data_IF_617699583916
#
_entry.id   IF_617699583916
#
_cell.length_a   1.000
_cell.length_b   1.000
_cell.length_c   1.000
_cell.angle_alpha   90.00
_cell.angle_beta   90.00
_cell.angle_gamma   90.00
#
_symmetry.space_group_name_H-M   'P 1'
#
loop_
_entity.id
_entity.type
_entity.pdbx_description
1 polymer ?
#
# COMPACT_ATOMS: atom_id res chain seq x y z
N UNK A 1 -0.56 11.29 5.99
CA UNK A 1 -0.03 13.25 6.37
C UNK A 1 -1.38 13.75 6.18
N UNK A 2 -1.62 14.14 7.62
CA UNK A 2 -2.68 15.19 8.22
C UNK A 2 -3.19 16.47 7.23
N UNK A 3 -4.33 16.40 6.57
CA UNK A 3 -4.73 17.05 5.54
C UNK A 3 -4.92 18.50 6.24
N UNK A 4 -5.18 18.85 7.60
CA UNK A 4 -5.49 19.97 8.09
C UNK A 4 -3.79 20.64 8.67
N UNK A 5 -2.71 19.99 8.30
CA UNK A 5 -1.10 20.44 8.02
C UNK A 5 -0.74 20.84 6.92
N UNK A 6 -0.71 22.07 6.52
CA UNK A 6 -0.02 22.95 5.38
C UNK A 6 1.04 22.29 4.93
N UNK A 7 2.23 22.59 6.44
CA UNK A 7 3.45 22.64 6.26
C UNK A 7 3.96 21.00 6.15
N UNK A 8 3.16 19.81 6.83
CA UNK A 8 3.37 18.19 6.24
C UNK A 8 2.58 18.37 4.63
N UNK A 9 1.86 19.00 4.16
CA UNK A 9 1.88 18.61 2.92
C UNK A 9 2.83 19.50 2.13
N UNK A 10 3.54 20.02 2.36
CA UNK A 10 4.39 20.59 1.55
C UNK A 10 5.99 20.08 1.60
N UNK A 11 5.80 19.48 3.03
CA UNK A 11 7.23 18.81 2.93
C UNK A 11 7.21 17.25 2.56
N UNK A 12 6.05 16.87 2.01
CA UNK A 12 5.54 15.36 1.35
C UNK A 12 5.78 15.30 -0.30
N UNK A 13 6.07 16.90 -0.96
CA UNK A 13 6.77 16.69 -1.96
C UNK A 13 8.28 16.42 -2.17
N UNK A 14 9.00 16.39 -1.03
CA UNK A 14 10.26 15.74 -1.32
C UNK A 14 10.54 14.27 -0.48
N UNK A 15 9.71 14.11 -0.20
CA UNK A 15 9.67 12.71 0.87
C UNK A 15 10.07 11.36 -0.02
N UNK A 16 11.08 10.78 0.00
CA UNK A 16 11.14 9.74 -0.66
C UNK A 16 10.50 8.45 -0.47
N UNK A 17 9.12 8.86 -0.56
CA UNK A 17 8.03 7.57 -0.40
C UNK A 17 7.32 7.34 -2.17
N UNK A 18 6.92 6.30 -2.24
CA UNK A 18 6.46 6.23 -3.68
C UNK A 18 4.42 6.61 -3.56
N UNK A 19 3.95 6.71 -2.50
CA UNK A 19 3.00 6.94 -2.61
C UNK A 19 3.17 8.49 -1.28
N UNK A 20 1.61 8.81 -1.38
CA UNK A 20 1.31 9.85 -0.10
C UNK A 20 -0.31 9.52 0.39
N UNK A 21 -0.98 8.90 1.45
CA UNK A 21 -1.97 9.28 2.12
C UNK A 21 -2.44 10.75 2.75
N UNK A 22 -3.08 11.40 2.11
CA UNK A 22 -3.24 12.53 2.38
C UNK A 22 -4.73 12.26 3.02
N UNK A 23 -4.76 12.35 4.28
CA UNK A 23 -6.08 12.05 5.16
C UNK A 23 -6.61 13.05 5.72
N UNK A 24 -7.87 12.70 5.55
CA UNK A 24 -9.07 13.69 6.03
C UNK A 24 -9.81 13.11 7.48
N UNK A 25 -9.46 11.63 7.85
CA UNK A 25 -10.46 11.07 8.45
C UNK A 25 -9.42 11.13 10.11
N UNK A 26 -8.98 10.06 10.72
CA UNK A 26 -8.48 10.29 12.07
C UNK A 26 -7.55 11.50 12.43
N UNK A 27 -6.57 11.67 11.44
CA UNK A 27 -5.71 12.67 11.74
C UNK A 27 -6.20 14.12 11.45
N UNK A 28 -7.43 14.33 10.97
CA UNK A 28 -8.21 15.47 11.31
C UNK A 28 -9.60 15.86 12.19
N UNK A 29 -9.06 17.32 12.50
CA UNK A 29 -10.40 17.15 13.54
C UNK A 29 -11.95 18.09 13.10
N UNK A 30 -12.80 17.36 13.42
CA UNK A 30 -14.09 17.56 13.17
C UNK A 30 -14.55 18.44 12.65
N UNK A 31 -14.22 20.02 13.26
CA UNK A 31 -13.95 21.77 13.06
C UNK A 31 -13.06 21.45 11.58
N UNK A 32 -12.11 20.79 11.60
CA UNK A 32 -10.95 21.31 10.78
C UNK A 32 -11.27 20.64 8.96
N UNK A 33 -12.19 19.46 8.64
CA UNK A 33 -12.24 18.73 8.02
C UNK A 33 -12.52 19.38 6.53
N UNK A 34 -13.73 20.36 6.69
CA UNK A 34 -13.91 21.29 5.52
C UNK A 34 -12.85 22.13 5.09
N UNK A 35 -11.99 23.00 5.93
CA UNK A 35 -10.88 23.38 5.72
C UNK A 35 -9.52 22.62 4.94
N UNK A 36 -9.66 21.32 5.76
CA UNK A 36 -8.52 20.33 5.16
C UNK A 36 -8.52 19.86 3.82
N UNK A 37 -9.70 19.89 3.24
CA UNK A 37 -10.44 19.30 1.79
C UNK A 37 -9.47 20.63 1.19
N UNK A 38 -9.83 21.70 1.43
CA UNK A 38 -9.28 22.65 0.46
C UNK A 38 -7.47 23.05 0.46
N UNK A 39 -7.32 22.28 1.76
CA UNK A 39 -5.84 22.75 1.91
C UNK A 39 -5.16 21.64 0.79
N UNK A 40 -5.91 20.22 0.84
CA UNK A 40 -5.31 19.20 0.22
C UNK A 40 -5.41 19.37 -1.14
N UNK A 41 -6.56 19.81 -1.59
CA UNK A 41 -7.05 20.36 -3.11
C UNK A 41 -6.24 20.95 -3.98
N UNK A 42 -5.67 22.70 -2.69
CA UNK A 42 -4.48 23.52 -3.17
C UNK A 42 -3.29 22.88 -3.42
N UNK A 43 -2.49 21.77 -2.89
CA UNK A 43 -1.33 20.85 -2.79
C UNK A 43 -1.83 19.97 -3.80
N UNK A 44 -2.91 19.34 -4.09
CA UNK A 44 -3.02 18.52 -5.59
C UNK A 44 -2.30 19.15 -6.67
N UNK A 45 -3.58 20.92 -6.80
CA UNK A 45 -3.29 21.40 -8.11
C UNK A 45 -1.66 22.11 -8.65
N UNK A 46 -0.76 21.97 -7.17
CA UNK A 46 0.73 21.95 -7.36
C UNK A 46 1.54 20.71 -7.51
N UNK A 47 1.23 19.68 -7.18
CA UNK A 47 1.62 18.52 -7.14
C UNK A 47 2.61 18.20 -6.39
N UNK A 48 2.68 16.67 -6.52
CA UNK A 48 3.46 15.99 -5.84
C UNK A 48 4.69 15.17 -6.33
N UNK A 49 5.15 15.60 -7.61
CA UNK A 49 5.89 15.18 -8.25
C UNK A 49 5.32 13.42 -9.12
N UNK A 50 6.43 12.75 -8.94
CA UNK A 50 6.52 11.38 -9.01
C UNK A 50 5.72 10.15 -7.88
N UNK A 51 5.35 11.46 -7.03
CA UNK A 51 4.42 10.24 -5.78
C UNK A 51 2.83 10.30 -6.16
N UNK A 52 2.58 8.51 -6.30
CA UNK A 52 0.94 8.76 -6.04
C UNK A 52 0.20 8.96 -5.05
N UNK A 53 -0.55 9.78 -5.05
CA UNK A 53 -1.37 10.60 -4.17
C UNK A 53 -2.95 9.70 -3.55
N UNK A 54 -3.00 9.74 -2.69
CA UNK A 54 -3.94 8.60 -2.15
C UNK A 54 -4.59 9.60 -1.40
N UNK A 55 -5.90 9.32 -1.46
CA UNK A 55 -6.69 10.60 -0.18
C UNK A 55 -7.97 9.97 0.62
N UNK A 56 -6.91 9.87 1.94
CA UNK A 56 -8.50 8.92 2.80
C UNK A 56 -9.19 9.92 3.34
N UNK A 57 -10.39 9.38 2.78
CA UNK A 57 -11.82 10.28 3.14
C UNK A 57 -11.93 9.52 4.39
N UNK A 58 -13.56 10.36 4.78
CA UNK A 58 -13.93 9.91 5.88
C UNK A 58 -15.26 8.96 5.71
N UNK A 59 -15.71 8.05 6.17
CA UNK A 59 -16.69 7.07 5.88
C UNK A 59 -17.77 7.08 5.16
N UNK A 60 -18.19 6.85 4.41
CA UNK A 60 -19.33 7.16 3.40
C UNK A 60 -20.65 7.29 5.03
N UNK A 61 -20.60 6.35 6.14
CA UNK A 61 -21.48 6.55 7.08
C UNK A 61 -21.31 7.40 7.90
N UNK A 62 -20.97 8.32 7.79
CA UNK A 62 -20.09 9.70 8.18
C UNK A 62 -20.92 10.60 7.46
N UNK A 63 -21.23 11.62 8.17
CA UNK A 63 -21.57 12.95 7.39
C UNK A 63 -20.37 13.90 6.61
N UNK A 64 -19.38 13.47 6.76
CA UNK A 64 -18.49 14.14 5.53
C UNK A 64 -18.27 12.88 4.86
N UNK A 65 -18.24 11.76 4.40
CA UNK A 65 -17.74 11.25 3.66
C UNK A 65 -18.29 11.43 2.17
N UNK A 66 -19.37 11.61 2.00
CA UNK A 66 -19.78 11.84 0.77
C UNK A 66 -19.50 13.12 0.19
N UNK A 67 -19.58 14.19 1.34
CA UNK A 67 -18.66 15.69 0.70
C UNK A 67 -16.90 15.30 0.18
N UNK A 68 -16.53 14.90 1.26
CA UNK A 68 -14.79 14.33 0.77
C UNK A 68 -14.90 13.36 -0.47
N UNK A 69 -15.43 12.59 -0.62
CA UNK A 69 -15.52 11.98 -2.13
C UNK A 69 -15.24 12.72 -3.09
N UNK A 70 -16.76 13.47 -2.83
CA UNK A 70 -17.33 14.36 -3.76
C UNK A 70 -16.06 15.85 -4.47
N UNK A 71 -15.56 15.91 -3.02
CA UNK A 71 -14.28 17.31 -3.15
C UNK A 71 -12.98 16.64 -4.35
N UNK A 72 -12.70 15.41 -3.99
CA UNK A 72 -11.27 14.93 -4.58
C UNK A 72 -12.05 14.24 -5.96
N UNK A 73 -13.18 13.71 -6.58
CA UNK A 73 -13.46 12.45 -7.72
C UNK A 73 -13.33 13.40 -9.26
N UNK A 74 -13.21 15.07 -9.22
CA UNK A 74 -12.28 15.58 -10.31
C UNK A 74 -11.08 15.97 -10.22
N UNK A 75 -10.53 15.57 -9.52
CA UNK A 75 -8.68 16.21 -9.26
C UNK A 75 -8.02 15.15 -9.69
N UNK A 76 -6.24 15.19 -9.61
CA UNK A 76 -5.87 14.72 -9.96
C UNK A 76 -4.60 13.35 -9.24
N UNK A 77 -5.89 13.25 -8.06
CA UNK A 77 -5.32 12.22 -7.08
C UNK A 77 -5.42 10.61 -7.79
N UNK A 78 -4.60 10.07 -7.94
CA UNK A 78 -4.70 8.43 -8.02
C UNK A 78 -5.45 7.95 -7.31
N UNK A 79 -6.00 7.89 -6.31
CA UNK A 79 -6.59 6.94 -5.42
C UNK A 79 -7.46 7.22 -4.18
N UNK A 80 -8.66 6.63 -4.05
CA UNK A 80 -9.18 7.29 -2.82
C UNK A 80 -9.21 5.78 -1.98
N UNK A 81 -8.98 6.10 -0.40
CA UNK A 81 -8.70 4.95 0.26
C UNK A 81 -10.06 5.26 1.53
N UNK A 82 -11.01 4.31 1.55
CA UNK A 82 -11.53 3.95 1.93
C UNK A 82 -11.90 3.43 3.54
N UNK A 83 -11.84 3.89 4.44
CA UNK A 83 -11.36 3.24 6.01
C UNK A 83 -12.82 2.37 6.14
N UNK A 84 -12.34 1.33 6.95
CA UNK A 84 -13.05 0.85 7.41
C UNK A 84 -14.38 -0.25 6.86
N UNK A 85 -13.65 -0.41 5.83
CA UNK A 85 -14.34 -1.62 4.96
C UNK A 85 -14.88 -2.76 5.24
N UNK A 86 -15.83 -3.22 5.55
CA UNK A 86 -16.31 -4.93 5.60
C UNK A 86 -17.18 -4.66 4.50
N UNK A 87 -17.43 -4.85 3.70
CA UNK A 87 -18.16 -5.53 2.36
C UNK A 87 -17.99 -5.46 1.42
N UNK A 88 -17.99 -5.69 0.08
CA UNK A 88 -18.05 -5.65 -1.51
C UNK A 88 -18.71 -4.42 -1.81
N UNK A 89 -20.07 -4.60 -0.68
CA UNK A 89 -21.16 -3.28 -1.66
C UNK A 89 -20.41 -1.56 -0.60
N UNK A 90 -19.69 -1.96 -0.07
CA UNK A 90 -18.98 -0.14 0.33
C UNK A 90 -18.11 -0.31 -1.27
N UNK A 91 -17.50 -0.92 -1.79
CA UNK A 91 -16.77 -0.67 -2.61
C UNK A 91 -17.30 -0.52 -4.31
N UNK A 92 -18.06 -1.14 -4.07
CA UNK A 92 -19.05 -0.99 -5.66
C UNK A 92 -19.84 0.39 -4.96
N UNK A 93 -20.38 0.50 -3.68
CA UNK A 93 -20.80 1.64 -3.53
C UNK A 93 -20.15 3.32 -4.27
N UNK A 94 -18.66 3.23 -3.97
CA UNK A 94 -17.65 4.46 -4.35
C UNK A 94 -17.49 4.13 -5.46
N UNK A 95 -17.25 3.03 -6.23
CA UNK A 95 -16.95 2.80 -7.60
C UNK A 95 -18.53 3.43 -8.33
N UNK A 96 -19.37 3.32 -7.85
CA UNK A 96 -20.88 4.38 -8.46
C UNK A 96 -20.78 5.52 -8.47
N UNK A 97 -20.86 5.80 -6.96
CA UNK A 97 -20.46 7.59 -6.25
C UNK A 97 -19.09 8.04 -7.38
N UNK A 98 -18.28 7.67 -7.74
CA UNK A 98 -16.72 8.36 -8.46
C UNK A 98 -17.47 8.35 -10.28
N UNK A 99 -18.27 7.53 -10.72
CA UNK A 99 -18.46 7.68 -11.46
C UNK A 99 -19.58 8.52 -11.91
N UNK A 100 -20.70 8.84 -10.91
CA UNK A 100 -21.57 10.04 -11.07
C UNK A 100 -21.13 11.08 -10.35
N UNK A 101 -19.85 11.59 -10.12
CA UNK A 101 -19.19 12.83 -9.88
C UNK A 101 -18.05 13.01 -11.38
N UNK A 102 -18.62 12.03 -12.10
CA UNK A 102 -17.34 12.31 -13.14
C UNK A 102 -16.19 12.36 -12.77
N UNK A 103 -15.65 11.50 -12.20
CA UNK A 103 -14.24 10.93 -11.53
C UNK A 103 -13.48 10.86 -12.72
N UNK A 104 -12.04 11.16 -12.55
CA UNK A 104 -11.11 10.67 -13.69
C UNK A 104 -10.77 9.44 -13.87
N UNK A 105 -10.54 8.54 -15.18
CA UNK A 105 -10.82 7.12 -15.43
C UNK A 105 -9.75 7.01 -14.62
N UNK A 106 -8.85 7.20 -14.11
CA UNK A 106 -7.07 6.74 -13.49
C UNK A 106 -7.79 6.29 -12.23
N UNK A 107 -8.85 7.10 -11.60
CA UNK A 107 -8.94 7.19 -10.11
C UNK A 107 -8.79 5.60 -9.21
N UNK A 108 -8.57 5.05 -9.10
CA UNK A 108 -8.37 3.85 -8.28
C UNK A 108 -9.02 3.83 -6.95
N UNK A 109 -9.22 2.58 -6.23
CA UNK A 109 -10.03 2.71 -4.93
C UNK A 109 -8.89 1.86 -4.16
N UNK A 110 -8.42 2.29 -2.87
CA UNK A 110 -7.81 1.39 -1.96
C UNK A 110 -8.95 1.03 -0.83
N UNK A 111 -8.54 -0.25 -0.13
CA UNK A 111 -9.39 -0.16 1.18
C UNK A 111 -8.82 -0.39 2.15
N UNK A 112 -9.33 0.21 3.26
CA UNK A 112 -8.29 -0.08 4.26
C UNK A 112 -9.41 -1.24 5.20
N UNK A 113 -8.80 -2.62 5.45
CA UNK A 113 -9.13 -3.54 5.73
C UNK A 113 -8.38 -3.42 7.82
N UNK A 114 -9.21 -3.35 8.88
CA UNK A 114 -9.18 -2.81 10.00
C UNK A 114 -10.07 -3.39 10.80
N UNK A 115 -10.60 -4.10 10.68
CA UNK A 115 -11.93 -4.71 11.88
C UNK A 115 -11.86 -6.48 11.28
N UNK A 116 -12.28 -6.65 12.29
CA UNK A 116 -12.61 -8.53 12.40
C UNK A 116 -13.19 -8.90 11.14
N UNK A 117 -14.31 -8.06 11.14
CA UNK A 117 -15.42 -8.08 10.11
C UNK A 117 -14.88 -8.28 8.71
N UNK A 118 -14.07 -7.22 8.47
CA UNK A 118 -13.43 -7.51 7.28
C UNK A 118 -12.19 -8.46 6.72
N UNK A 119 -11.45 -8.71 8.28
CA UNK A 119 -11.22 -10.25 7.76
C UNK A 119 -11.96 -11.20 7.33
N UNK A 120 -13.22 -11.59 7.87
CA UNK A 120 -13.99 -12.75 7.54
C UNK A 120 -14.50 -12.54 6.15
N UNK A 121 -14.43 -10.95 5.70
CA UNK A 121 -14.83 -10.51 4.23
C UNK A 121 -14.16 -10.42 3.10
N UNK A 122 -12.75 -10.91 3.31
CA UNK A 122 -11.34 -10.37 2.51
C UNK A 122 -11.83 -10.59 0.91
N UNK A 123 -12.13 -11.99 1.34
CA UNK A 123 -12.32 -12.58 -0.79
C UNK A 123 -13.62 -12.13 -1.19
N UNK A 124 -14.54 -11.40 -0.72
CA UNK A 124 -15.60 -10.51 -1.30
C UNK A 124 -15.20 -9.33 -1.39
N UNK A 125 -14.31 -8.60 -0.95
CA UNK A 125 -13.93 -7.35 -0.76
C UNK A 125 -12.77 -7.26 -1.76
N UNK A 126 -11.86 -7.93 -2.01
CA UNK A 126 -10.78 -8.21 -2.49
C UNK A 126 -11.32 -8.73 -4.18
N UNK A 127 -12.97 -9.13 -4.26
CA UNK A 127 -13.36 -8.96 -5.82
C UNK A 127 -14.43 -8.20 -5.87
N UNK A 128 -14.52 -7.16 -5.34
CA UNK A 128 -15.57 -6.63 -5.41
C UNK A 128 -15.72 -5.18 -6.62
N UNK A 129 -14.64 -5.18 -6.86
CA UNK A 129 -14.69 -3.69 -8.50
C UNK A 129 -13.22 -4.08 -8.97
N UNK A 130 -13.00 -3.70 -10.42
CA UNK A 130 -12.03 -3.60 -11.17
C UNK A 130 -11.41 -2.09 -10.80
N UNK A 131 -11.69 -1.07 -10.00
CA UNK A 131 -11.15 -0.25 -9.55
C UNK A 131 -10.43 0.04 -8.40
N UNK A 132 -10.66 -1.44 -7.61
CA UNK A 132 -10.64 -2.01 -6.61
C UNK A 132 -8.49 -2.03 -6.61
N UNK A 133 -7.83 -1.57 -6.42
CA UNK A 133 -6.41 -1.60 -6.44
C UNK A 133 -5.36 -2.24 -5.10
N UNK A 134 -5.72 -1.48 -4.25
CA UNK A 134 -4.75 -1.90 -2.76
C UNK A 134 -5.58 -2.18 -1.68
N UNK A 135 -5.24 -3.24 -0.90
CA UNK A 135 -5.59 -3.58 0.31
C UNK A 135 -3.96 -2.90 1.85
N UNK A 136 -5.22 -1.84 2.45
CA UNK A 136 -4.05 -1.49 3.35
C UNK A 136 -4.32 -1.74 4.54
N UNK A 137 -3.92 -2.62 5.54
CA UNK A 137 -3.78 -2.84 6.72
C UNK A 137 -4.03 -2.15 8.16
N UNK A 138 -5.39 -2.01 8.45
CA UNK A 138 -4.89 -0.65 9.74
C UNK A 138 -5.06 -1.59 11.12
N UNK A 139 -3.74 -1.91 11.20
CA UNK A 139 -3.37 -2.49 12.47
C UNK A 139 -3.40 -1.97 13.88
N UNK A 140 -3.41 -0.74 13.81
CA UNK A 140 -4.00 -0.31 15.25
C UNK A 140 -5.83 -0.25 15.53
N UNK A 141 -6.46 0.07 14.78
CA UNK A 141 -8.22 -0.40 14.91
C UNK A 141 -8.06 -1.56 15.35
N UNK A 142 -7.24 -2.72 14.06
CA UNK A 142 -8.13 -3.84 13.97
C UNK A 142 -7.49 -4.52 16.17
N UNK A 143 -6.34 -4.63 15.85
CA UNK A 143 -6.03 -4.77 17.25
C UNK A 143 -6.73 -3.77 18.56
N UNK A 144 -7.36 -3.25 18.60
CA UNK A 144 -8.50 -2.36 19.74
C UNK A 144 -9.73 -3.04 19.52
N UNK A 145 -9.84 -3.68 18.23
CA UNK A 145 -11.03 -3.88 18.25
C UNK A 145 -11.37 -6.21 18.58
N UNK A 146 -9.81 -6.29 18.13
CA UNK A 146 -9.75 -7.44 18.90
C UNK A 146 -9.61 -7.73 20.35
N UNK A 147 -9.44 -6.71 21.27
CA UNK A 147 -8.92 -6.15 22.79
C UNK A 147 -8.05 -7.02 22.93
N UNK A 148 -7.01 -7.04 21.52
CA UNK A 148 -5.92 -7.27 22.10
C UNK A 148 -4.76 -6.48 22.70
N UNK A 149 -3.40 -6.60 22.21
CA UNK A 149 -2.33 -5.86 22.93
C UNK A 149 -1.31 -5.83 22.12
N UNK A 150 -0.69 -4.65 21.29
CA UNK A 150 0.56 -5.04 20.68
C UNK A 150 1.63 -5.47 21.33
N UNK A 151 1.74 -6.37 20.03
CA UNK A 151 3.44 -7.00 20.74
C UNK A 151 4.37 -6.64 19.81
N UNK A 152 6.25 -6.53 19.79
CA UNK A 152 7.01 -7.22 19.16
C UNK A 152 6.67 -8.20 18.28
N UNK A 153 5.97 -9.30 18.37
CA UNK A 153 5.90 -10.46 17.19
C UNK A 153 5.02 -10.19 16.57
N UNK A 154 4.17 -9.39 16.62
CA UNK A 154 2.86 -9.21 16.36
C UNK A 154 2.11 -9.91 15.76
N UNK A 155 1.69 -11.13 17.10
CA UNK A 155 1.35 -12.34 17.21
C UNK A 155 -0.26 -12.39 16.87
N UNK A 156 -0.95 -11.16 17.65
CA UNK A 156 -2.40 -10.95 17.45
C UNK A 156 -2.75 -10.69 16.79
N UNK A 157 -2.21 -9.78 15.13
CA UNK A 157 -2.35 -9.73 13.93
C UNK A 157 -2.42 -10.68 12.75
N UNK A 158 -0.94 -11.55 12.97
CA UNK A 158 -0.69 -12.60 12.50
C UNK A 158 -1.52 -13.37 11.14
N UNK A 159 -2.68 -13.92 11.98
CA UNK A 159 -4.02 -14.33 11.35
C UNK A 159 -4.74 -13.58 10.11
N UNK A 160 -4.95 -12.13 10.53
CA UNK A 160 -5.17 -10.99 9.42
C UNK A 160 -4.32 -11.08 8.74
N UNK A 161 -3.30 -10.06 9.16
CA UNK A 161 -1.81 -10.01 7.96
C UNK A 161 -1.91 -11.14 6.92
N UNK A 162 -1.92 -12.54 7.50
CA UNK A 162 -1.87 -13.56 6.72
C UNK A 162 -2.65 -14.00 5.76
N UNK A 163 -4.09 -13.49 6.15
CA UNK A 163 -5.01 -13.82 4.99
C UNK A 163 -5.52 -12.42 3.99
N UNK A 164 -4.86 -11.33 4.79
CA UNK A 164 -4.98 -10.22 3.38
C UNK A 164 -3.75 -10.36 2.40
N UNK A 165 -2.67 -11.34 2.58
CA UNK A 165 -2.01 -10.88 1.62
C UNK A 165 -2.57 -12.33 0.84
N UNK A 166 -2.97 -13.11 1.16
CA UNK A 166 -3.71 -14.33 0.91
C UNK A 166 -4.95 -13.56 -0.38
N UNK A 167 -5.82 -12.79 0.05
CA UNK A 167 -6.62 -12.19 -0.45
C UNK A 167 -6.06 -11.22 -1.81
N UNK A 168 -5.48 -10.53 -1.13
CA UNK A 168 -4.31 -9.57 -2.61
C UNK A 168 -3.91 -10.64 -3.60
N UNK A 169 -3.30 -11.19 -3.19
CA UNK A 169 -2.69 -12.62 -4.25
C UNK A 169 -3.72 -13.04 -5.11
N UNK A 170 -4.33 -13.90 -4.62
CA UNK A 170 -5.69 -14.20 -5.31
C UNK A 170 -6.86 -13.24 -6.18
N UNK A 171 -6.73 -12.07 -6.14
CA UNK A 171 -7.30 -11.13 -6.76
C UNK A 171 -6.10 -10.34 -7.29
N UNK A 172 -4.63 -10.40 -7.34
CA UNK A 172 -3.78 -9.45 -8.24
C UNK A 172 -3.91 -8.01 -7.64
N UNK A 173 -3.96 -7.81 -6.45
CA UNK A 173 -3.82 -6.74 -5.71
C UNK A 173 -2.58 -5.98 -4.74
N UNK A 174 -2.25 -5.09 -5.14
CA UNK A 174 -1.21 -4.71 -3.93
C UNK A 174 -1.71 -4.83 -2.35
N UNK A 175 -0.93 -4.73 -1.52
CA UNK A 175 -1.25 -5.24 -0.08
C UNK A 175 -0.11 -4.56 0.67
N UNK A 176 -0.67 -3.39 1.54
CA UNK A 176 0.52 -2.63 1.89
C UNK A 176 0.35 -2.97 3.95
N UNK A 177 1.32 -3.63 4.01
CA UNK A 177 1.49 -3.79 5.67
C UNK A 177 1.03 -2.67 6.82
N UNK A 178 0.52 -2.43 7.86
CA UNK A 178 -0.06 -1.31 8.62
C UNK A 178 1.26 -0.52 10.11
N UNK A 179 0.94 0.07 10.04
CA UNK A 179 2.06 1.38 10.51
C UNK A 179 2.44 0.67 11.69
N UNK A 180 3.84 0.66 12.26
CA UNK A 180 4.63 0.79 13.57
C UNK A 180 4.25 2.60 13.87
N UNK A 181 4.22 2.05 15.36
CA UNK A 181 3.49 2.98 16.12
C UNK A 181 4.34 3.99 16.96
N UNK A 182 6.01 3.12 17.59
CA UNK A 182 6.98 3.72 17.96
C UNK A 182 7.91 4.78 17.26
N UNK A 183 8.03 5.66 17.25
CA UNK A 183 9.09 6.75 16.60
C UNK A 183 10.57 6.92 16.76
N UNK A 184 10.75 5.99 17.90
CA UNK A 184 12.09 5.89 18.67
C UNK A 184 12.54 4.58 18.51
N UNK A 185 11.80 3.44 18.20
CA UNK A 185 11.89 2.37 18.04
C UNK A 185 12.32 1.70 16.54
N UNK A 186 13.68 1.89 16.51
CA UNK A 186 13.89 1.37 14.73
C UNK A 186 14.24 0.35 14.63
N UNK A 187 14.59 -0.73 15.82
CA UNK A 187 14.54 -1.65 15.81
C UNK A 187 13.71 -2.80 15.56
N UNK A 188 12.28 -1.88 16.13
CA UNK A 188 10.94 -2.76 16.46
C UNK A 188 10.53 -2.38 14.90
N UNK A 189 10.75 -1.50 14.06
CA UNK A 189 10.10 -1.16 12.94
C UNK A 189 10.89 -2.11 11.99
N UNK A 190 12.38 -2.21 11.94
CA UNK A 190 12.71 -3.08 11.27
C UNK A 190 12.24 -4.53 11.45
N UNK A 191 12.35 -4.69 12.32
CA UNK A 191 11.48 -6.67 12.32
C UNK A 191 10.34 -6.45 12.08
N UNK A 192 9.58 -5.27 12.20
CA UNK A 192 8.24 -5.39 11.77
C UNK A 192 8.15 -4.95 9.90
N UNK A 193 9.34 -4.54 9.19
CA UNK A 193 8.98 -4.61 8.04
C UNK A 193 9.47 -5.66 7.10
N UNK A 194 10.96 -6.52 8.14
CA UNK A 194 10.93 -8.19 7.61
C UNK A 194 10.39 -9.06 7.77
N UNK A 195 9.34 -8.94 8.83
CA UNK A 195 8.17 -9.89 8.77
C UNK A 195 7.37 -9.44 7.72
N UNK A 196 6.85 -7.92 7.32
CA UNK A 196 5.76 -7.97 6.23
C UNK A 196 6.21 -8.27 4.87
N UNK A 197 7.56 -7.96 4.74
CA UNK A 197 8.06 -8.16 3.52
C UNK A 197 7.93 -9.84 3.41
N UNK A 198 8.50 -10.65 4.52
CA UNK A 198 8.66 -12.11 4.67
C UNK A 198 7.63 -12.67 4.16
N UNK A 199 6.22 -12.13 4.82
CA UNK A 199 4.94 -12.38 4.67
C UNK A 199 4.17 -12.25 2.96
N UNK A 200 5.10 -11.33 2.31
CA UNK A 200 4.41 -11.29 1.13
C UNK A 200 4.32 -9.55 0.59
N UNK A 201 3.90 -8.95 1.93
CA UNK A 201 3.82 -7.77 1.65
C UNK A 201 4.09 -6.96 0.48
N UNK A 202 3.76 -5.85 -0.37
CA UNK A 202 4.51 -4.70 -1.46
C UNK A 202 4.68 -3.63 -0.33
N UNK A 203 4.70 -2.98 0.60
CA UNK A 203 5.13 -2.32 1.18
C UNK A 203 4.06 -2.19 2.83
N UNK A 204 4.49 -0.82 3.15
CA UNK A 204 4.44 -0.30 4.61
C UNK A 204 3.71 0.92 4.34
N UNK A 205 2.41 1.62 5.46
CA UNK A 205 2.06 2.40 5.73
C UNK A 205 3.22 2.99 7.05
N UNK A 206 3.39 4.61 6.96
CA UNK A 206 4.52 5.25 7.64
C UNK A 206 3.69 6.16 8.39
N UNK A 207 3.75 6.61 9.30
CA UNK A 207 3.27 8.05 10.40
C UNK A 207 4.68 8.96 10.63
N UNK A 208 5.85 8.60 10.02
CA UNK A 208 6.80 9.43 10.18
C UNK A 208 7.86 9.44 9.09
N UNK A 209 8.52 10.70 8.68
CA UNK A 209 9.60 10.86 7.56
C UNK A 209 10.81 10.01 8.10
N UNK A 210 11.11 9.87 9.51
CA UNK A 210 11.94 8.75 10.05
C UNK A 210 11.84 7.67 9.55
N UNK A 211 10.45 7.14 9.28
CA UNK A 211 10.41 5.88 8.88
C UNK A 211 10.86 4.92 7.44
N UNK A 212 10.94 6.31 6.46
CA UNK A 212 10.77 6.18 5.22
C UNK A 212 12.20 5.34 4.93
N UNK A 213 13.42 5.48 5.13
CA UNK A 213 14.67 4.98 5.30
C UNK A 213 14.66 3.38 4.96
N UNK A 214 14.29 3.34 6.56
CA UNK A 214 14.14 1.76 6.58
C UNK A 214 13.30 0.85 6.41
N UNK A 215 11.84 1.42 5.61
CA UNK A 215 10.84 0.30 4.88
C UNK A 215 11.37 0.45 3.79
N UNK A 216 12.28 1.27 3.17
CA UNK A 216 12.39 1.28 1.54
C UNK A 216 14.05 0.17 1.70
N UNK A 217 15.00 0.48 2.40
CA UNK A 217 15.90 -0.55 2.70
C UNK A 217 15.37 -1.75 2.74
N UNK A 218 14.18 -2.08 3.11
CA UNK A 218 13.60 -3.84 3.58
C UNK A 218 12.90 -4.27 2.66
N UNK A 219 11.92 -3.34 1.79
CA UNK A 219 10.82 -3.79 1.21
C UNK A 219 11.43 -3.79 -0.43
N UNK A 220 13.00 -2.94 -0.78
CA UNK A 220 13.14 -3.02 -1.81
C UNK A 220 14.13 -4.06 -2.18
N UNK A 221 14.54 -4.39 -3.02
CA UNK A 221 15.50 -5.51 -3.65
C UNK A 221 17.05 -5.62 -3.11
N UNK A 222 17.88 -6.24 -2.22
CA UNK A 222 19.30 -5.99 -2.40
C UNK A 222 20.07 -6.24 -3.18
N UNK A 223 21.40 -5.61 -3.43
CA UNK A 223 22.16 -6.20 -4.47
C UNK A 223 22.27 -7.66 -4.43
N UNK A 224 22.25 -8.63 -3.38
CA UNK A 224 22.47 -9.69 -4.10
C UNK A 224 21.05 -10.18 -4.37
N UNK A 225 19.92 -10.30 -3.98
CA UNK A 225 18.87 -10.25 -5.08
C UNK A 225 18.68 -10.03 -6.00
N UNK A 226 19.52 -8.48 -6.44
CA UNK A 226 19.39 -8.62 -8.41
C UNK A 226 20.57 -9.17 -8.84
N UNK A 227 21.41 -9.36 -8.10
CA UNK A 227 22.86 -10.21 -8.94
C UNK A 227 21.70 -12.13 -8.82
N UNK A 228 21.32 -12.34 -7.90
CA UNK A 228 20.76 -13.73 -8.08
C UNK A 228 19.65 -14.28 -8.96
N UNK A 229 19.00 -12.88 -9.17
CA UNK A 229 18.24 -13.27 -10.23
C UNK A 229 18.42 -13.07 -11.65
N UNK A 230 19.59 -11.79 -11.91
CA UNK A 230 20.43 -11.95 -13.23
C UNK A 230 21.06 -13.82 -13.34
N UNK A 231 21.35 -14.11 -12.15
CA UNK A 231 22.40 -15.89 -12.50
C UNK A 231 20.68 -16.32 -12.49
N UNK A 232 19.94 -16.51 -11.90
CA UNK A 232 18.71 -17.81 -11.99
C UNK A 232 17.99 -17.56 -13.50
N UNK A 233 18.18 -15.98 -14.31
CA UNK A 233 18.10 -15.74 -15.71
C UNK A 233 18.43 -16.71 -16.94
N UNK A 234 20.14 -15.86 -16.18
CA UNK A 234 21.31 -16.56 -17.29
C UNK A 234 21.30 -18.41 -17.16
N UNK A 235 21.42 -18.95 -16.31
CA UNK A 235 21.47 -20.88 -15.88
C UNK A 235 20.00 -21.16 -16.80
N UNK A 236 18.83 -20.59 -16.61
CA UNK A 236 17.81 -21.19 -16.80
C UNK A 236 17.37 -21.26 -18.74
N UNK A 237 18.16 -19.85 -18.85
CA UNK A 237 18.30 -19.61 -20.55
C UNK A 237 19.57 -20.55 -21.11
N UNK A 238 20.18 -21.05 -20.28
CA UNK A 238 21.29 -22.03 -21.00
C UNK A 238 20.91 -22.94 -20.76
N UNK A 239 20.25 -23.71 -20.07
CA UNK A 239 19.17 -25.18 -19.90
C UNK A 239 18.53 -25.28 -20.81
N UNK A 240 17.52 -24.37 -21.40
CA UNK A 240 16.68 -24.83 -22.41
C UNK A 240 17.04 -24.39 -23.49
N UNK A 241 18.35 -23.88 -24.26
CA UNK A 241 19.17 -23.80 -24.66
C UNK A 241 19.62 -24.90 -25.25
N UNK A 242 19.77 -25.82 -24.55
CA UNK A 242 21.12 -27.20 -24.39
C UNK A 242 19.27 -28.32 -24.80
N UNK A 243 18.16 -28.00 -24.74
CA UNK A 243 16.92 -28.68 -24.60
C UNK A 243 16.72 -29.28 -23.14
N UNK A 244 16.64 -28.91 -21.89
CA UNK A 244 16.15 -29.10 -20.63
C UNK A 244 15.43 -28.08 -20.18
N UNK A 245 14.33 -28.78 -19.45
CA UNK A 245 13.26 -27.99 -19.04
C UNK A 245 13.83 -27.24 -17.80
N UNK A 246 15.12 -27.50 -16.86
CA UNK A 246 15.07 -27.03 -15.11
C UNK A 246 16.83 -26.59 -16.11
N UNK A 247 16.94 -26.15 -14.73
CA UNK A 247 18.65 -25.31 -14.61
C UNK A 247 18.85 -26.10 -12.89
N UNK A 248 19.98 -25.98 -12.63
CA UNK A 248 20.63 -25.55 -11.63
C UNK A 248 21.91 -24.94 -10.98
N UNK A 249 21.33 -24.01 -9.86
CA UNK A 249 22.23 -22.99 -10.08
C UNK A 249 22.71 -22.79 -8.14
N UNK A 250 23.65 -22.99 -8.18
CA UNK A 250 24.37 -23.16 -6.70
C UNK A 250 23.82 -24.21 -5.40
N UNK A 251 23.21 -25.06 -6.23
CA UNK A 251 22.78 -26.43 -5.63
C UNK A 251 20.98 -26.85 -5.64
N UNK A 252 20.73 -25.27 -5.81
CA UNK A 252 19.12 -25.25 -5.96
C UNK A 252 18.85 -25.45 -7.39
N UNK A 253 17.69 -26.52 -7.37
CA UNK A 253 16.66 -26.41 -9.04
C UNK A 253 16.22 -25.42 -9.40
N UNK A 254 16.27 -24.47 -10.21
CA UNK A 254 15.40 -23.62 -10.98
C UNK A 254 14.98 -23.92 -12.25
N UNK A 255 13.41 -23.04 -12.10
CA UNK A 255 12.14 -23.42 -12.66
C UNK A 255 11.68 -22.31 -13.17
N UNK A 256 10.23 -22.42 -14.15
CA UNK A 256 10.25 -21.23 -14.55
C UNK A 256 9.40 -20.24 -13.48
N UNK A 257 8.77 -20.89 -12.77
CA UNK A 257 8.40 -20.10 -11.39
C UNK A 257 9.55 -19.44 -10.67
N UNK A 258 10.83 -19.65 -10.79
CA UNK A 258 11.70 -18.76 -10.07
C UNK A 258 12.38 -17.89 -11.20
N UNK A 259 12.01 -18.16 -12.80
CA UNK A 259 12.52 -17.19 -13.26
C UNK A 259 11.41 -15.65 -13.39
N UNK A 260 10.40 -16.60 -13.64
CA UNK A 260 8.79 -15.10 -13.02
C UNK A 260 9.46 -14.40 -11.81
N UNK A 261 9.49 -14.79 -10.47
CA UNK A 261 10.18 -14.15 -9.62
C UNK A 261 11.36 -13.23 -9.48
N UNK A 262 12.31 -13.96 -10.43
CA UNK A 262 13.52 -13.13 -10.72
C UNK A 262 12.88 -11.46 -11.78
N UNK A 263 12.56 -11.86 -12.75
CA UNK A 263 12.26 -11.27 -13.73
C UNK A 263 11.09 -9.41 -12.43
N UNK A 264 10.19 -9.99 -11.36
CA UNK A 264 9.77 -9.53 -10.99
C UNK A 264 10.59 -8.43 -9.85
N UNK A 265 11.72 -9.16 -9.11
CA UNK A 265 12.53 -8.02 -8.58
C UNK A 265 13.75 -7.65 -9.75
N UNK A 266 13.78 -8.23 -10.73
CA UNK A 266 14.41 -6.80 -11.58
C UNK A 266 13.57 -5.79 -11.93
N UNK A 267 12.04 -5.94 -12.37
CA UNK A 267 11.13 -4.92 -12.51
C UNK A 267 11.52 -4.10 -11.30
N UNK A 268 10.86 -4.01 -10.22
CA UNK A 268 11.26 -3.35 -9.01
C UNK A 268 12.47 -2.69 -8.63
N UNK A 269 13.81 -3.46 -9.09
CA UNK A 269 14.75 -2.82 -8.84
C UNK A 269 14.80 -1.47 -10.05
N UNK A 270 14.86 -1.83 -11.29
CA UNK A 270 14.76 -0.67 -12.16
C UNK A 270 13.43 0.23 -11.97
N UNK A 271 12.54 -0.25 -11.60
CA UNK A 271 11.44 1.06 -10.90
C UNK A 271 11.84 2.08 -9.80
N UNK A 272 12.56 1.53 -9.25
CA UNK A 272 13.12 1.89 -7.83
C UNK A 272 14.46 3.11 -8.54
N UNK A 273 15.26 2.32 -9.45
CA UNK A 273 15.96 3.43 -10.37
C UNK A 273 15.53 4.24 -11.09
N UNK A 274 14.52 4.49 -11.72
CA UNK A 274 13.86 5.56 -12.14
C UNK A 274 13.32 6.73 -11.12
N UNK A 275 12.61 6.12 -10.42
CA UNK A 275 12.33 7.26 -9.42
C UNK A 275 13.56 7.56 -8.58
N UNK A 276 14.52 7.17 -8.13
CA UNK A 276 15.36 7.97 -7.72
C UNK A 276 16.09 8.81 -8.85
N UNK A 277 15.90 8.46 -10.20
CA UNK A 277 16.62 9.96 -11.39
C UNK A 277 15.57 10.77 -11.78
N UNK A 278 14.81 10.74 -11.08
CA UNK A 278 13.49 11.43 -11.30
C UNK A 278 13.14 13.04 -10.39
N UNK A 279 13.59 12.20 -9.37
CA UNK A 279 13.91 14.01 -8.05
C UNK A 279 15.27 14.32 -8.41
#
# INVERSE_FOLDING_TARGET
MPGANTRALEKAKSLPADSLILDLEDAVAPDAKAQAREYIRAALDTGFGYRETVIRINGLNTQWGLDDLKAFADTKADAILLPKVESAAQIQEVANLLKQFHANNIMKIWAMIETPLAIFKLPEIASAHPLLETLVLGTSDLVKDLHARHTPSRVETQTALSLSVLAARAHHLCVLDGVHLSLDDEDGLKQSCIQGRDMGFDGKTLIHPSQIKIANDIFGPSPEEIDEAWQRIAAYETAIKSGAGIAVLNGKLIEELHIQDAKRILALANAIEVFLRTD
#
